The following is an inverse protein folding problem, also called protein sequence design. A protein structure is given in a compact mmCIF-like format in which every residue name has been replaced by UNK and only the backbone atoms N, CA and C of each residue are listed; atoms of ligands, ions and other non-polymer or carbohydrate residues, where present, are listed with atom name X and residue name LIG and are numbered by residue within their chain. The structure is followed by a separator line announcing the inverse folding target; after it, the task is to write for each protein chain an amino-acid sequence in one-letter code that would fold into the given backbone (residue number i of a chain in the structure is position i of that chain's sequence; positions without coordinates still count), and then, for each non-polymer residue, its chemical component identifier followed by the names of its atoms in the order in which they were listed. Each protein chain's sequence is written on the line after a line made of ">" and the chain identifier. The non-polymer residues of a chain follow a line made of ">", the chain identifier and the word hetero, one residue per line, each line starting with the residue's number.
data_IF_959322412218
#
_entry.id   IF_959322412218
#
_cell.length_a   1.000
_cell.length_b   1.000
_cell.length_c   1.000
_cell.angle_alpha   90.00
_cell.angle_beta   90.00
_cell.angle_gamma   90.00
#
_symmetry.space_group_name_H-M   'P 1'
#
loop_
_entity.id
_entity.type
_entity.pdbx_description
1 polymer ?
#
# COMPACT_ATOMS: atom_id res chain seq x y z
N UNK A 1 7.28 26.51 19.11
CA UNK A 1 6.60 24.80 18.96
C UNK A 1 7.50 24.29 18.21
N UNK A 2 7.51 22.65 18.69
CA UNK A 2 8.80 21.98 17.61
C UNK A 2 7.51 21.65 16.60
N UNK A 3 8.21 22.02 15.35
CA UNK A 3 7.85 21.66 13.88
C UNK A 3 8.61 20.16 13.54
N UNK A 4 7.69 19.77 12.93
CA UNK A 4 8.32 17.99 12.71
C UNK A 4 7.85 17.94 10.81
N UNK A 5 9.34 17.42 10.15
CA UNK A 5 8.51 17.05 8.71
C UNK A 5 8.60 15.53 8.95
N UNK A 6 7.57 15.17 7.89
CA UNK A 6 7.82 13.31 7.39
C UNK A 6 7.89 13.23 6.02
N UNK A 7 9.06 12.48 5.75
CA UNK A 7 8.55 12.02 4.23
C UNK A 7 7.81 10.53 4.25
N UNK A 8 6.73 10.34 3.57
CA UNK A 8 5.94 9.18 3.22
C UNK A 8 4.85 8.93 4.42
N UNK A 9 4.03 9.01 3.62
CA UNK A 9 2.39 8.54 4.30
C UNK A 9 2.01 7.38 4.28
N UNK A 10 2.89 6.26 4.27
CA UNK A 10 3.04 4.76 4.71
C UNK A 10 2.52 4.55 5.91
N UNK A 11 2.26 3.55 6.35
CA UNK A 11 2.21 3.48 8.16
C UNK A 11 3.26 3.90 9.37
N UNK A 12 4.28 3.53 8.40
CA UNK A 12 5.27 4.66 9.56
C UNK A 12 5.12 5.84 9.52
N UNK A 13 4.68 6.87 8.86
CA UNK A 13 4.87 7.89 8.04
C UNK A 13 3.42 8.53 8.70
N UNK A 14 2.73 8.25 8.33
CA UNK A 14 0.94 9.42 8.45
C UNK A 14 0.83 8.57 10.15
N UNK A 15 1.16 7.64 10.87
CA UNK A 15 0.95 7.18 12.27
C UNK A 15 2.03 8.30 13.26
N UNK A 16 3.04 8.03 12.78
CA UNK A 16 4.37 9.21 13.35
C UNK A 16 3.40 10.50 12.82
N UNK A 17 3.06 11.15 12.53
CA UNK A 17 2.75 12.41 12.06
C UNK A 17 1.51 12.90 12.93
N UNK A 18 0.33 11.72 12.97
CA UNK A 18 -0.64 11.96 13.59
C UNK A 18 -0.61 12.13 15.19
N UNK A 19 0.48 11.15 15.70
CA UNK A 19 0.98 10.93 16.85
C UNK A 19 2.10 12.38 17.39
N UNK A 20 2.46 12.87 16.53
CA UNK A 20 3.32 14.21 16.87
C UNK A 20 2.60 15.93 16.71
N UNK A 21 1.35 15.28 15.80
CA UNK A 21 0.23 15.91 16.06
C UNK A 21 -0.78 15.99 17.34
N UNK A 22 -0.61 14.70 17.92
CA UNK A 22 -1.46 15.03 19.21
C UNK A 22 -0.47 15.40 20.30
N UNK A 23 1.13 15.52 20.34
CA UNK A 23 1.66 15.87 21.25
C UNK A 23 1.92 17.47 21.21
N UNK A 24 0.98 18.11 19.99
CA UNK A 24 1.48 19.58 19.72
C UNK A 24 2.44 19.95 19.27
N UNK A 25 2.98 19.33 18.06
CA UNK A 25 3.94 19.81 16.99
C UNK A 25 3.09 20.67 16.25
N UNK A 26 3.76 21.54 15.34
CA UNK A 26 3.89 21.54 13.98
C UNK A 26 4.24 20.42 12.93
N UNK A 27 3.62 19.61 12.18
CA UNK A 27 3.61 18.71 11.17
C UNK A 27 3.32 19.09 9.92
N UNK A 28 4.45 19.10 8.99
CA UNK A 28 4.28 18.97 7.52
C UNK A 28 4.43 16.84 7.03
N UNK A 29 3.66 16.49 6.91
CA UNK A 29 3.68 15.20 5.97
C UNK A 29 3.36 15.71 4.42
N UNK A 30 4.81 14.46 3.83
CA UNK A 30 5.20 14.31 2.22
C UNK A 30 4.96 13.53 1.86
N UNK A 31 4.00 13.37 0.94
CA UNK A 31 3.56 11.99 -0.05
C UNK A 31 3.48 12.17 -1.41
N UNK A 32 4.29 11.15 -2.16
CA UNK A 32 4.26 11.00 -3.25
C UNK A 32 3.81 10.59 -4.25
N UNK A 33 2.67 9.64 -3.81
CA UNK A 33 1.56 9.22 -4.28
C UNK A 33 0.22 9.12 -3.80
N UNK A 34 0.35 8.16 -2.63
CA UNK A 34 -1.27 7.94 -1.88
C UNK A 34 -1.25 7.53 -0.22
N UNK A 35 -1.68 8.33 0.76
CA UNK A 35 -1.51 7.89 1.62
C UNK A 35 -1.75 5.97 2.14
N UNK A 36 -1.38 5.91 3.15
CA UNK A 36 -1.05 4.39 3.38
C UNK A 36 0.02 3.26 2.85
N UNK A 37 0.61 4.20 1.98
CA UNK A 37 1.70 3.58 1.11
C UNK A 37 1.71 1.73 0.83
N UNK A 38 2.98 1.00 0.65
CA UNK A 38 2.85 -0.28 0.80
C UNK A 38 1.72 -0.99 1.27
N UNK A 39 1.49 -0.53 2.35
CA UNK A 39 0.51 -1.72 3.25
C UNK A 39 -1.05 -1.53 2.57
N UNK A 40 -1.59 -0.40 2.70
CA UNK A 40 -2.73 0.00 2.20
C UNK A 40 -2.90 -0.19 0.56
N UNK A 41 -2.20 0.40 -0.08
CA UNK A 41 -2.03 0.35 -1.63
C UNK A 41 -1.76 -0.60 -2.75
N UNK A 42 -0.91 -1.49 -1.88
CA UNK A 42 -0.54 -2.47 -2.80
C UNK A 42 0.72 -3.60 -1.95
N UNK A 43 -0.25 -3.76 -0.80
CA UNK A 43 0.59 -4.90 -0.10
C UNK A 43 -0.79 -6.26 1.01
N UNK A 44 -0.65 -5.09 2.61
CA UNK A 44 -1.53 -5.93 3.74
C UNK A 44 -2.98 -5.86 3.24
N UNK A 45 -3.55 -4.95 2.66
CA UNK A 45 -5.27 -4.94 2.59
C UNK A 45 -5.46 -5.37 1.33
N UNK A 46 -4.98 -5.50 -0.16
CA UNK A 46 -5.34 -5.90 -1.25
C UNK A 46 -4.55 -7.42 -1.22
N UNK A 47 -3.93 -7.99 -0.29
CA UNK A 47 -3.28 -8.98 -0.26
C UNK A 47 -4.47 -9.97 0.87
N UNK A 48 -5.21 -9.41 1.60
CA UNK A 48 -5.93 -10.17 2.74
C UNK A 48 -7.76 -9.94 1.90
N UNK A 49 -7.66 -8.99 1.60
CA UNK A 49 -8.63 -8.82 1.06
C UNK A 49 -8.94 -10.13 -0.30
N UNK A 50 -7.82 -10.55 -0.86
CA UNK A 50 -8.05 -11.63 -2.23
C UNK A 50 -7.84 -13.60 -1.49
N UNK A 51 -7.03 -13.17 -0.15
CA UNK A 51 -7.13 -13.98 0.42
C UNK A 51 -8.30 -14.47 1.11
N UNK A 52 -9.04 -13.60 1.63
CA UNK A 52 -10.53 -14.30 1.88
C UNK A 52 -11.45 -14.92 0.97
N UNK A 53 -11.67 -14.18 -0.18
CA UNK A 53 -11.68 -14.95 -1.76
C UNK A 53 -11.26 -16.17 -1.47
N UNK A 54 -10.00 -16.65 -0.87
CA UNK A 54 -9.47 -18.13 -1.43
C UNK A 54 -10.02 -18.84 -0.13
N UNK A 55 -9.89 -18.74 0.79
CA UNK A 55 -10.31 -19.11 2.07
C UNK A 55 -12.26 -19.03 1.76
N UNK A 56 -13.08 -18.18 1.03
CA UNK A 56 -14.70 -18.48 1.06
C UNK A 56 -14.11 -19.89 -0.42
N UNK A 57 -13.51 -19.93 -1.21
CA UNK A 57 -13.21 -21.12 -2.21
C UNK A 57 -12.96 -22.43 -1.48
N UNK A 58 -11.91 -22.34 -0.48
CA UNK A 58 -11.56 -23.74 0.06
C UNK A 58 -13.04 -24.13 1.00
N UNK A 59 -13.51 -23.15 1.83
CA UNK A 59 -14.44 -23.49 2.42
C UNK A 59 -16.00 -24.16 1.75
N UNK A 60 -16.53 -23.52 0.29
CA UNK A 60 -17.01 -24.53 -0.59
C UNK A 60 -16.44 -25.93 -1.36
N UNK A 61 -15.32 -25.70 -1.50
CA UNK A 61 -14.63 -27.26 -1.78
C UNK A 61 -14.93 -28.15 -0.21
N UNK A 62 -14.57 -27.93 0.60
CA UNK A 62 -15.30 -28.28 1.73
C UNK A 62 -16.66 -28.26 2.27
N UNK A 63 -17.61 -27.99 1.11
CA UNK A 63 -18.55 -28.05 1.98
C UNK A 63 -19.40 -29.12 2.56
N UNK A 64 -19.44 -30.05 1.65
CA UNK A 64 -19.95 -31.54 2.29
C UNK A 64 -19.71 -31.58 3.90
N UNK A 65 -18.54 -31.47 4.11
CA UNK A 65 -17.96 -31.42 5.85
C UNK A 65 -19.00 -30.51 6.90
N UNK A 66 -19.51 -29.44 6.06
CA UNK A 66 -20.50 -28.26 6.76
C UNK A 66 -21.93 -28.67 6.31
N UNK A 67 -22.27 -30.05 5.56
CA UNK A 67 -23.59 -30.12 5.28
C UNK A 67 -24.15 -29.65 4.14
N UNK A 68 -23.45 -28.63 3.18
CA UNK A 68 -23.49 -27.81 2.38
C UNK A 68 -23.75 -28.84 1.05
N UNK A 69 -25.01 -28.59 0.35
CA UNK A 69 -25.42 -29.06 -1.36
C UNK A 69 -25.74 -27.71 -1.99
N UNK A 70 -24.56 -27.95 -2.93
CA UNK A 70 -24.15 -26.73 -3.96
C UNK A 70 -23.61 -27.70 -5.16
N UNK A 71 -24.04 -26.64 -6.43
CA UNK A 71 -23.64 -27.42 -7.32
C UNK A 71 -22.04 -26.08 -7.80
N UNK A 72 -21.84 -26.14 -8.65
CA UNK A 72 -20.30 -26.04 -9.18
C UNK A 72 -20.27 -23.93 -8.84
N UNK A 73 -19.01 -23.74 -8.32
CA UNK A 73 -18.63 -22.40 -7.77
C UNK A 73 -17.68 -22.07 -8.90
N UNK A 74 -17.80 -21.09 -9.32
CA UNK A 74 -16.93 -20.05 -10.46
C UNK A 74 -16.28 -18.89 -10.05
N UNK A 75 -14.93 -18.78 -10.06
CA UNK A 75 -15.00 -17.32 -9.62
C UNK A 75 -15.05 -15.79 -10.77
N UNK A 76 -15.33 -15.19 -10.20
CA UNK A 76 -15.52 -14.03 -11.98
C UNK A 76 -14.23 -13.10 -11.23
N UNK A 77 -13.19 -13.20 -11.75
CA UNK A 77 -11.81 -12.09 -11.52
C UNK A 77 -12.16 -11.12 -11.86
N UNK A 78 -12.62 -10.53 -12.69
CA UNK A 78 -12.91 -8.95 -12.52
C UNK A 78 -13.64 -8.43 -11.25
N UNK A 79 -14.93 -9.05 -11.45
CA UNK A 79 -15.62 -9.24 -10.02
C UNK A 79 -14.30 -8.78 -8.59
N UNK A 80 -13.97 -10.03 -8.30
CA UNK A 80 -12.35 -9.94 -7.64
C UNK A 80 -11.91 -8.74 -7.44
N UNK A 81 -11.46 -8.43 -8.55
CA UNK A 81 -10.68 -7.36 -8.34
C UNK A 81 -11.40 -5.86 -8.24
N UNK A 82 -12.37 -5.75 -8.88
CA UNK A 82 -13.25 -5.02 -8.37
C UNK A 82 -13.64 -4.20 -6.43
N UNK A 83 -14.01 -5.36 -6.25
CA UNK A 83 -14.21 -5.55 -4.54
C UNK A 83 -12.37 -5.39 -3.97
N UNK A 84 -11.58 -5.64 -4.26
CA UNK A 84 -10.37 -5.22 -4.22
C UNK A 84 -10.21 -3.95 -3.72
N UNK A 85 -10.01 -3.35 -5.15
CA UNK A 85 -9.87 -2.10 -5.37
C UNK A 85 -10.98 -1.20 -4.62
N UNK A 86 -12.18 -1.75 -4.31
CA UNK A 86 -13.14 -0.95 -3.73
C UNK A 86 -13.16 -0.74 -2.06
N UNK A 87 -12.44 -1.73 -1.45
CA UNK A 87 -11.65 -1.84 0.05
C UNK A 87 -10.71 -1.17 0.18
N UNK A 88 -9.96 -0.93 -0.76
CA UNK A 88 -8.40 -0.21 -0.92
C UNK A 88 -8.80 1.19 -0.73
N UNK A 89 -9.63 1.70 -1.83
CA UNK A 89 -10.16 3.44 -1.53
C UNK A 89 -10.88 3.52 -0.34
N UNK A 90 -11.74 2.48 0.34
CA UNK A 90 -12.80 2.81 1.24
C UNK A 90 -11.55 3.18 2.59
N UNK A 91 -10.36 2.33 2.79
CA UNK A 91 -9.46 2.40 3.57
C UNK A 91 -8.38 3.52 3.77
N UNK A 92 -8.15 3.77 2.45
CA UNK A 92 -7.41 5.46 1.70
C UNK A 92 -7.79 5.91 2.48
N UNK A 93 -8.72 6.19 2.06
CA UNK A 93 -10.22 7.36 1.87
C UNK A 93 -9.70 7.79 3.73
N UNK A 94 -10.30 6.73 4.44
CA UNK A 94 -10.47 6.95 5.69
C UNK A 94 -9.27 7.27 6.64
N UNK A 95 -8.01 7.19 5.63
CA UNK A 95 -6.56 7.42 6.22
C UNK A 95 -6.61 9.31 5.82
N UNK A 96 -6.54 9.14 4.50
CA UNK A 96 -6.75 10.50 4.30
C UNK A 96 -7.54 11.50 4.80
N UNK A 97 -9.25 11.41 5.36
CA UNK A 97 -9.72 11.87 6.55
C UNK A 97 -9.41 11.61 7.74
N UNK A 98 -8.62 10.74 8.22
CA UNK A 98 -8.25 11.16 9.57
C UNK A 98 -6.36 12.28 9.68
N UNK A 99 -5.63 12.22 8.61
CA UNK A 99 -4.87 12.61 8.47
C UNK A 99 -5.36 14.51 8.49
N UNK A 100 -6.09 14.45 7.42
CA UNK A 100 -7.38 16.10 7.08
C UNK A 100 -7.65 16.38 8.47
N UNK A 101 -8.19 15.75 9.73
CA UNK A 101 -8.73 16.03 10.83
C UNK A 101 -8.13 16.73 11.71
N UNK A 102 -6.44 16.49 11.57
CA UNK A 102 -5.59 17.37 12.52
C UNK A 102 -4.91 18.68 11.94
N UNK A 103 -6.02 19.55 12.67
CA UNK A 103 -5.65 21.42 11.64
C UNK A 103 -4.10 21.52 11.81
N UNK A 104 -3.23 20.64 12.98
CA UNK A 104 -1.92 21.25 12.69
C UNK A 104 -0.78 20.05 11.83
N UNK A 105 -1.44 19.82 11.05
CA UNK A 105 -0.69 18.93 9.64
C UNK A 105 -1.14 19.21 8.50
N UNK A 106 0.12 19.94 8.23
CA UNK A 106 0.32 20.32 6.80
C UNK A 106 0.64 18.94 5.72
N UNK A 107 -0.77 18.49 4.87
CA UNK A 107 -0.13 17.56 3.97
C UNK A 107 0.45 18.06 2.56
N UNK A 108 1.13 17.51 2.40
CA UNK A 108 1.99 17.99 0.64
C UNK A 108 1.76 16.83 0.08
N UNK A 109 1.26 16.56 -1.41
CA UNK A 109 1.24 15.95 -2.30
C UNK A 109 2.40 15.51 -3.26
N UNK A 110 3.48 15.46 -2.81
CA UNK A 110 4.70 15.35 -3.73
C UNK A 110 5.75 14.76 -3.62
N UNK A 111 6.97 14.91 -4.15
CA UNK A 111 8.20 14.17 -3.55
C UNK A 111 9.05 15.47 -3.00
N UNK A 112 9.49 14.90 -1.55
CA UNK A 112 10.78 15.17 -0.76
C UNK A 112 11.97 15.03 -1.12
N UNK A 113 13.07 15.46 -1.18
CA UNK A 113 14.41 15.43 -1.38
C UNK A 113 15.05 16.43 -0.10
N UNK A 114 15.76 16.09 0.35
CA UNK A 114 17.12 16.94 1.79
C UNK A 114 17.84 17.90 0.32
N UNK A 115 17.53 19.29 1.51
CA UNK A 115 18.54 20.40 0.67
C UNK A 115 19.73 20.13 1.83
N UNK A 116 19.57 20.36 2.85
CA UNK A 116 20.37 20.11 4.59
C UNK A 116 19.40 19.53 5.24
N UNK A 117 20.19 18.93 6.50
CA UNK A 117 19.58 17.88 7.76
C UNK A 117 18.24 19.17 8.40
N UNK A 118 17.93 20.23 7.97
CA UNK A 118 17.05 20.48 8.31
C UNK A 118 15.66 21.42 7.71
N UNK A 119 16.03 20.59 6.03
CA UNK A 119 15.15 21.57 4.88
C UNK A 119 15.47 20.39 3.71
N UNK A 120 13.86 20.25 3.78
CA UNK A 120 13.29 19.54 2.45
C UNK A 120 13.01 20.37 1.39
N UNK A 121 13.36 20.17 0.04
CA UNK A 121 12.33 20.02 -0.95
C UNK A 121 11.75 19.53 -1.78
N UNK A 122 10.69 20.70 -1.90
CA UNK A 122 9.43 19.61 -2.20
C UNK A 122 8.97 19.80 -3.30
N UNK A 123 9.12 18.85 -4.53
CA UNK A 123 8.40 18.89 -5.73
C UNK A 123 6.61 18.40 -5.67
N UNK A 124 6.07 19.23 -5.91
CA UNK A 124 4.01 19.11 -5.46
C UNK A 124 3.92 18.62 -7.01
N UNK A 125 2.99 17.95 -6.81
CA UNK A 125 2.18 16.89 -7.89
C UNK A 125 1.88 17.89 -9.11
N UNK A 126 1.04 18.97 -8.11
CA UNK A 126 0.67 19.77 -9.50
C UNK A 126 2.32 20.83 -9.96
N UNK A 127 3.18 20.17 -10.04
CA UNK A 127 4.60 21.00 -10.86
C UNK A 127 4.92 22.29 -9.72
N UNK A 128 4.61 22.89 -8.85
CA UNK A 128 4.65 23.74 -7.91
C UNK A 128 5.98 23.21 -7.06
N UNK A 129 6.91 23.92 -6.16
CA UNK A 129 7.75 23.59 -5.88
C UNK A 129 7.50 24.48 -4.04
N UNK A 130 8.40 23.73 -2.75
CA UNK A 130 7.70 23.93 -1.54
C UNK A 130 9.28 24.29 -1.17
N UNK A 131 9.80 24.69 -0.18
CA UNK A 131 10.92 24.31 0.34
C UNK A 131 9.91 24.34 2.17
N UNK A 132 10.42 23.18 2.72
CA UNK A 132 9.99 22.88 4.08
C UNK A 132 11.53 22.97 5.16
N UNK A 133 11.40 23.56 5.84
CA UNK A 133 11.71 23.80 6.96
C UNK A 133 11.14 23.06 8.36
N UNK A 134 12.32 22.45 8.90
CA UNK A 134 11.49 21.43 10.63
C UNK A 134 13.01 21.07 11.46
N UNK A 135 12.73 21.30 13.20
CA UNK A 135 13.43 21.38 13.91
C UNK A 135 14.25 19.37 13.60
N UNK A 136 13.26 18.56 13.31
CA UNK A 136 13.01 17.41 13.48
C UNK A 136 12.95 16.97 11.91
N UNK A 137 13.43 15.24 11.23
CA UNK A 137 12.78 14.81 10.11
C UNK A 137 13.03 13.47 10.34
N UNK A 138 11.72 12.77 9.82
CA UNK A 138 11.17 11.48 10.03
C UNK A 138 11.37 11.23 8.44
N UNK A 139 11.80 10.25 7.97
CA UNK A 139 12.29 9.37 7.12
C UNK A 139 11.78 8.11 7.06
N UNK A 140 10.53 8.25 6.43
CA UNK A 140 9.17 7.01 6.55
C UNK A 140 9.24 6.83 4.83
N UNK A 141 10.30 6.32 3.90
CA UNK A 141 9.62 6.78 2.68
C UNK A 141 9.76 5.22 1.72
N UNK A 142 9.60 4.13 2.97
CA UNK A 142 9.43 2.99 2.73
C UNK A 142 10.19 1.91 1.61
N UNK A 143 10.02 1.23 1.33
CA UNK A 143 10.55 0.23 0.31
C UNK A 143 9.81 -0.29 -1.14
N UNK A 144 9.84 -0.65 -1.96
CA UNK A 144 9.69 -1.29 -3.33
C UNK A 144 10.36 -2.82 -3.50
N UNK A 145 9.64 -3.28 -4.45
CA UNK A 145 9.81 -4.93 -4.99
C UNK A 145 11.20 -4.81 -5.23
N UNK A 146 11.99 -5.84 -4.78
CA UNK A 146 13.55 -6.09 -5.48
C UNK A 146 13.71 -6.76 -6.31
N UNK A 147 14.02 -6.61 -7.76
CA UNK A 147 14.38 -7.88 -8.39
C UNK A 147 15.41 -8.26 -8.73
N UNK A 148 15.82 -9.45 -8.28
CA UNK A 148 16.95 -10.27 -8.54
C UNK A 148 17.74 -10.40 -10.09
N UNK A 149 18.44 -10.02 -10.02
CA UNK A 149 19.88 -9.87 -11.44
C UNK A 149 19.56 -11.16 -11.82
N UNK A 150 18.20 -11.71 -12.37
CA UNK A 150 18.40 -13.66 -12.98
C UNK A 150 17.80 -12.90 -14.55
N UNK A 151 17.93 -13.60 -15.11
CA UNK A 151 18.49 -13.71 -16.89
C UNK A 151 16.82 -14.11 -17.11
N UNK A 152 15.98 -12.93 -18.11
CA UNK A 152 15.01 -12.85 -18.27
C UNK A 152 13.48 -11.98 -17.21
N UNK A 153 14.15 -11.78 -15.86
CA UNK A 153 13.49 -11.10 -14.91
C UNK A 153 12.73 -9.61 -15.91
N UNK A 154 13.35 -8.96 -16.88
CA UNK A 154 12.76 -8.35 -17.67
C UNK A 154 11.86 -8.65 -18.98
N UNK A 155 11.16 -9.81 -18.89
CA UNK A 155 10.44 -10.76 -19.76
C UNK A 155 8.66 -10.16 -19.40
N UNK A 156 7.96 -9.91 -20.78
CA UNK A 156 6.63 -9.45 -20.36
C UNK A 156 5.95 -9.98 -19.41
N UNK A 157 6.33 -11.54 -19.23
CA UNK A 157 5.18 -12.62 -18.03
C UNK A 157 5.84 -12.45 -16.49
N UNK A 158 7.10 -11.61 -16.47
CA UNK A 158 7.65 -11.75 -15.18
C UNK A 158 7.46 -10.50 -14.37
N UNK A 159 6.58 -10.64 -13.28
CA UNK A 159 5.59 -9.59 -12.48
C UNK A 159 6.22 -9.65 -11.27
N UNK A 160 6.14 -8.16 -10.61
CA UNK A 160 6.44 -7.97 -9.12
C UNK A 160 5.18 -8.63 -8.49
N UNK A 161 5.59 -8.32 -7.02
CA UNK A 161 3.88 -8.57 -6.48
C UNK A 161 2.98 -7.45 -6.86
N UNK A 162 3.75 -6.29 -6.79
CA UNK A 162 2.67 -5.01 -7.33
C UNK A 162 1.82 -5.29 -8.34
N UNK A 163 2.38 -5.65 -9.27
CA UNK A 163 1.53 -6.04 -10.90
C UNK A 163 0.71 -7.46 -10.38
N UNK A 164 1.13 -8.63 -9.73
CA UNK A 164 0.34 -9.66 -8.91
C UNK A 164 -0.98 -9.33 -8.81
N UNK A 165 -0.88 -8.35 -7.81
CA UNK A 165 -2.37 -7.56 -7.64
C UNK A 165 -3.12 -7.00 -7.86
N UNK A 166 -2.92 -6.51 -9.05
CA UNK A 166 -3.58 -6.13 -10.67
C UNK A 166 -3.93 -6.81 -11.53
N UNK A 167 -3.59 -7.64 -11.51
CA UNK A 167 -3.87 -9.24 -12.69
C UNK A 167 -5.54 -8.87 -12.84
N UNK A 168 -6.25 -8.94 -13.76
CA UNK A 168 -7.39 -8.76 -13.99
C UNK A 168 -7.79 -10.80 -14.10
N UNK A 169 -6.82 -11.52 -14.68
CA UNK A 169 -7.23 -12.59 -15.19
C UNK A 169 -6.12 -13.80 -14.11
N UNK A 170 -7.08 -14.72 -13.39
CA UNK A 170 -6.11 -15.58 -12.94
C UNK A 170 -5.50 -16.77 -13.63
N UNK A 171 -4.04 -16.79 -13.46
CA UNK A 171 -3.44 -17.32 -14.57
C UNK A 171 -3.43 -19.07 -14.30
N UNK A 172 -3.50 -19.50 -15.18
CA UNK A 172 -3.88 -21.53 -15.35
C UNK A 172 -2.42 -21.81 -14.48
N UNK A 173 -1.20 -20.92 -14.86
CA UNK A 173 0.03 -21.54 -14.20
C UNK A 173 0.73 -20.06 -13.94
N UNK A 174 1.15 -20.13 -12.81
CA UNK A 174 2.31 -19.34 -11.60
C UNK A 174 3.22 -20.06 -10.93
N UNK A 175 4.13 -19.55 -11.42
CA UNK A 175 5.53 -19.72 -11.18
C UNK A 175 6.33 -18.56 -10.12
N UNK A 176 6.61 -19.02 -9.06
CA UNK A 176 6.97 -18.13 -7.85
C UNK A 176 8.22 -18.26 -7.32
N UNK A 177 9.17 -17.18 -7.43
CA UNK A 177 10.48 -17.23 -7.30
C UNK A 177 10.76 -16.67 -6.05
N UNK A 178 10.98 -17.25 -4.96
CA UNK A 178 11.32 -16.83 -3.84
C UNK A 178 10.33 -17.39 -2.76
N UNK A 179 10.63 -18.05 -1.65
CA UNK A 179 9.34 -18.50 -0.56
C UNK A 179 9.57 -17.85 0.89
N UNK A 180 9.56 -16.68 0.30
CA UNK A 180 8.87 -15.40 1.54
C UNK A 180 7.47 -15.21 1.66
N UNK A 181 7.71 -14.80 2.94
CA UNK A 181 5.83 -14.11 2.96
C UNK A 181 4.63 -14.02 1.81
N UNK A 182 5.80 -12.92 1.13
CA UNK A 182 4.83 -12.61 0.15
C UNK A 182 4.29 -13.75 -1.13
N UNK A 183 5.36 -14.29 -1.18
CA UNK A 183 5.36 -15.47 -2.28
C UNK A 183 4.58 -16.35 -1.92
N UNK A 184 4.66 -17.22 -0.57
CA UNK A 184 3.64 -18.01 0.15
C UNK A 184 2.52 -17.73 0.38
N UNK A 185 2.09 -16.26 0.55
CA UNK A 185 0.42 -15.72 0.58
C UNK A 185 -0.01 -16.14 -0.68
N UNK A 186 0.86 -15.32 -2.13
CA UNK A 186 0.38 -15.15 -3.55
C UNK A 186 0.52 -16.51 -3.80
N UNK A 187 1.13 -17.38 -3.71
CA UNK A 187 0.58 -19.40 -4.16
C UNK A 187 -0.17 -19.77 -3.22
N UNK A 188 -0.94 -19.34 -2.02
CA UNK A 188 -1.88 -19.72 -1.55
C UNK A 188 -3.28 -18.96 -1.77
N UNK A 189 -3.09 -17.63 -2.68
CA UNK A 189 -4.25 -17.08 -2.85
C UNK A 189 -4.96 -17.72 -4.69
#
# INVERSE_FOLDING_TARGET
>A
MTKIAVIGAGPGGYEAAIRAAQMGAEVVLIEADRPGGTCLNRGCIPTKTLWKNAEIMENIHRKAEFGLLMDECKIDPLRLNERKCEVVEKIVGGVEFLIGSYPNIEYLKGFGSFVDPHTIHVKLNDGSQKDVTADYIIIATGSKPSVPPIAGTNLPNVITSDEFLDLKEIPEELVVVGGGVIGMEFASI
#
